data_IF_493091173732
#
_entry.id   IF_493091173732
#
_cell.length_a   1.000
_cell.length_b   1.000
_cell.length_c   1.000
_cell.angle_alpha   90.00
_cell.angle_beta   90.00
_cell.angle_gamma   90.00
#
_symmetry.space_group_name_H-M   'P 1'
#
loop_
_entity.id
_entity.type
_entity.pdbx_description
1 polymer ?
#
# COMPACT_ATOMS: atom_id res chain seq x y z
N UNK A 1 4.06 5.31 15.35
CA UNK A 1 3.58 4.58 16.08
C UNK A 1 3.60 5.55 17.56
N UNK A 2 2.27 5.78 18.08
CA UNK A 2 2.60 6.68 19.45
C UNK A 2 2.84 5.78 20.79
N UNK A 3 3.75 6.32 21.39
CA UNK A 3 3.77 5.89 22.86
C UNK A 3 2.71 6.46 23.53
N UNK A 4 2.34 5.29 24.93
CA UNK A 4 1.29 6.43 25.55
C UNK A 4 1.44 5.93 26.92
N UNK A 5 2.19 4.23 27.26
CA UNK A 5 2.55 4.49 28.64
C UNK A 5 1.25 3.81 29.11
N UNK A 6 0.85 3.22 30.17
CA UNK A 6 0.06 2.98 30.89
C UNK A 6 -1.58 3.74 31.21
N UNK A 7 -0.96 4.90 30.13
CA UNK A 7 -2.04 6.21 30.73
C UNK A 7 -3.21 6.26 30.02
N UNK A 8 -3.21 5.55 28.62
CA UNK A 8 -4.16 5.67 27.77
C UNK A 8 -5.01 4.41 27.86
N UNK A 9 -6.40 4.65 27.45
CA UNK A 9 -7.26 3.40 27.22
C UNK A 9 -7.60 3.10 26.42
N UNK A 10 -7.50 1.97 25.67
CA UNK A 10 -7.58 1.22 24.24
C UNK A 10 -6.07 0.95 23.64
N UNK A 11 -4.55 1.30 24.32
CA UNK A 11 -3.35 1.27 24.07
C UNK A 11 -2.99 -0.30 24.10
N UNK A 12 -2.74 -0.94 23.28
CA UNK A 12 -2.66 -2.59 23.74
C UNK A 12 -0.69 -2.73 23.52
N UNK A 13 0.27 -3.83 23.90
CA UNK A 13 1.26 -4.16 23.29
C UNK A 13 1.23 -4.41 21.65
N UNK A 14 2.34 -3.93 21.23
CA UNK A 14 2.50 -4.45 19.83
C UNK A 14 3.74 -4.65 19.56
N UNK A 15 3.85 -4.99 18.43
CA UNK A 15 5.46 -5.24 17.68
C UNK A 15 5.13 -3.35 17.24
N UNK A 16 6.60 -3.33 18.32
CA UNK A 16 7.72 -1.73 18.08
C UNK A 16 8.98 -2.30 17.98
N UNK A 17 9.81 -2.35 16.83
CA UNK A 17 10.79 -2.91 17.61
C UNK A 17 11.98 -1.88 17.92
N UNK A 18 11.60 -0.83 18.06
CA UNK A 18 12.37 0.27 19.27
C UNK A 18 11.77 0.02 20.94
N UNK A 19 10.43 -0.19 20.91
CA UNK A 19 10.14 -0.17 22.21
C UNK A 19 9.15 -2.23 22.48
N UNK A 20 9.70 -3.07 22.58
CA UNK A 20 8.44 -4.28 22.36
C UNK A 20 7.51 -4.20 23.33
N UNK A 21 7.84 -4.11 24.14
CA UNK A 21 7.15 -3.86 25.92
C UNK A 21 5.73 -3.00 26.22
N UNK A 22 6.13 -1.87 25.26
CA UNK A 22 5.20 -0.45 25.56
C UNK A 22 4.00 -0.15 24.90
N UNK A 23 3.12 -0.40 25.48
CA UNK A 23 1.68 0.16 25.10
C UNK A 23 1.38 1.20 24.06
N UNK A 24 1.28 0.83 22.58
CA UNK A 24 1.42 1.95 21.47
C UNK A 24 0.01 2.00 20.55
N UNK A 25 0.18 3.13 19.98
CA UNK A 25 -1.12 3.30 19.00
C UNK A 25 -0.29 3.22 17.84
N UNK A 26 -1.19 2.15 16.53
CA UNK A 26 -0.66 2.34 15.21
C UNK A 26 -1.86 2.64 14.36
N UNK A 27 -1.84 4.89 14.64
CA UNK A 27 -3.20 4.85 13.80
C UNK A 27 -2.74 4.62 12.51
N UNK A 28 -4.44 4.52 11.90
CA UNK A 28 -4.65 4.53 10.59
C UNK A 28 -4.77 5.85 10.27
N UNK A 29 -4.58 6.90 9.21
CA UNK A 29 -4.75 8.03 9.44
C UNK A 29 -5.29 7.92 7.36
N UNK A 30 -6.31 8.91 7.00
CA UNK A 30 -7.01 9.17 5.82
C UNK A 30 -6.42 10.89 5.84
N UNK A 31 -6.43 11.21 4.67
CA UNK A 31 -6.24 12.20 4.42
C UNK A 31 -6.35 12.79 3.06
N UNK A 32 -6.77 14.03 2.86
CA UNK A 32 -7.11 14.71 0.70
C UNK A 32 -5.53 15.08 1.00
N UNK A 33 -5.40 14.11 -0.43
CA UNK A 33 -3.91 14.41 -1.30
C UNK A 33 -3.60 15.64 -1.62
N UNK A 34 -4.45 16.02 -2.01
CA UNK A 34 -4.20 17.71 -3.05
C UNK A 34 -3.92 18.47 -1.43
N UNK A 35 -4.57 18.49 -0.05
CA UNK A 35 -4.11 19.96 0.73
C UNK A 35 -3.24 19.17 2.04
N UNK A 36 -3.15 18.32 2.67
CA UNK A 36 -3.09 17.58 3.41
C UNK A 36 -4.17 17.27 4.98
N UNK A 37 -5.47 17.63 4.34
CA UNK A 37 -6.12 17.69 5.40
C UNK A 37 -6.86 16.50 6.05
N UNK A 38 -6.48 16.22 7.37
CA UNK A 38 -7.14 14.78 7.32
C UNK A 38 -8.25 14.51 7.88
N UNK A 39 -8.96 13.40 7.02
CA UNK A 39 -10.47 13.12 7.34
C UNK A 39 -10.42 12.22 8.41
N UNK A 40 -9.86 11.57 8.60
CA UNK A 40 -10.07 10.89 9.74
C UNK A 40 -8.77 10.18 10.45
N UNK A 41 -8.45 10.14 11.44
CA UNK A 41 -7.48 9.46 12.57
C UNK A 41 -8.13 8.07 13.52
N UNK A 42 -7.55 6.93 13.17
CA UNK A 42 -8.08 5.61 13.78
C UNK A 42 -7.00 5.02 14.55
N UNK A 43 -7.26 5.39 16.20
CA UNK A 43 -5.99 4.82 17.05
C UNK A 43 -5.87 3.50 17.47
N UNK A 44 -5.67 2.63 16.59
CA UNK A 44 -5.85 0.91 16.91
C UNK A 44 -4.63 0.10 17.63
N UNK A 45 -5.33 -0.37 19.03
CA UNK A 45 -4.69 -0.84 19.83
C UNK A 45 -3.60 -1.78 18.76
N UNK A 46 -2.26 -2.32 19.75
CA UNK A 46 -1.39 -2.67 19.05
C UNK A 46 -1.50 -4.28 18.93
N UNK A 47 -2.44 -4.63 19.46
CA UNK A 47 -2.76 -6.35 19.63
C UNK A 47 -3.51 -7.20 18.08
N UNK A 48 -4.22 -5.81 17.81
CA UNK A 48 -5.43 -6.76 16.67
C UNK A 48 -4.66 -6.68 15.31
N UNK A 49 -5.18 -7.69 15.01
CA UNK A 49 -4.42 -8.01 13.25
C UNK A 49 -4.87 -6.75 12.45
N UNK A 50 -3.83 -6.80 11.41
CA UNK A 50 -3.90 -5.34 10.48
C UNK A 50 -5.16 -5.17 9.78
N UNK A 51 -5.98 -6.14 9.68
CA UNK A 51 -7.17 -6.14 8.79
C UNK A 51 -8.41 -5.60 9.32
N UNK A 52 -8.28 -5.50 10.81
CA UNK A 52 -9.57 -5.75 11.97
C UNK A 52 -10.17 -4.42 11.55
N UNK A 53 -11.36 -4.14 11.31
CA UNK A 53 -11.60 -2.61 11.46
C UNK A 53 -11.36 -2.09 10.10
N UNK A 54 -10.96 -1.75 9.44
CA UNK A 54 -9.82 -1.40 8.38
C UNK A 54 -11.43 -1.32 7.36
N UNK A 55 -11.60 -2.24 6.94
CA UNK A 55 -12.90 -2.51 5.78
C UNK A 55 -13.77 -1.60 5.94
N UNK A 56 -14.79 -1.78 7.65
CA UNK A 56 -15.92 -1.07 8.04
C UNK A 56 -15.41 0.72 8.02
N UNK A 57 -14.12 0.66 8.29
CA UNK A 57 -13.34 2.18 8.37
C UNK A 57 -13.34 3.07 7.25
N UNK A 58 -12.78 1.81 6.21
CA UNK A 58 -13.11 2.54 4.81
C UNK A 58 -14.29 2.68 4.25
N UNK A 59 -15.34 2.29 4.54
CA UNK A 59 -16.72 1.92 3.93
C UNK A 59 -16.77 3.17 4.75
N UNK A 60 -17.37 3.70 5.76
CA UNK A 60 -17.62 4.36 6.70
C UNK A 60 -17.28 5.86 6.28
N UNK A 61 -15.81 5.96 5.98
CA UNK A 61 -15.62 7.07 4.97
C UNK A 61 -15.85 7.57 3.75
N UNK A 62 -15.85 6.01 2.84
CA UNK A 62 -16.76 6.15 1.20
C UNK A 62 -17.95 6.96 1.78
N UNK A 63 -19.12 6.35 2.07
CA UNK A 63 -20.19 6.84 2.53
C UNK A 63 -20.38 8.24 3.17
N UNK A 64 -19.71 8.69 4.21
CA UNK A 64 -19.53 9.96 4.84
C UNK A 64 -18.92 11.04 3.74
N UNK A 65 -18.16 10.57 2.65
CA UNK A 65 -17.62 11.68 1.83
C UNK A 65 -18.93 11.82 0.44
N UNK A 66 -19.28 10.47 -0.07
CA UNK A 66 -21.03 10.25 -0.91
C UNK A 66 -22.19 11.42 -0.19
N UNK A 67 -22.43 11.43 1.40
CA UNK A 67 -23.20 11.82 1.81
C UNK A 67 -23.34 13.72 1.73
N UNK A 68 -22.08 13.67 2.35
CA UNK A 68 -21.42 15.26 2.12
C UNK A 68 -20.83 16.30 0.62
N UNK A 69 -20.87 15.17 -0.39
CA UNK A 69 -20.21 15.82 -1.30
C UNK A 69 -20.71 15.28 -2.87
N UNK A 70 -22.06 14.28 -2.50
CA UNK A 70 -23.10 13.59 -3.26
C UNK A 70 -21.51 12.56 -4.61
N UNK A 71 -21.88 12.25 -5.68
CA UNK A 71 -21.55 11.73 -6.75
C UNK A 71 -20.54 11.88 -7.36
N UNK A 72 -19.53 12.51 -6.48
CA UNK A 72 -18.22 13.00 -7.01
C UNK A 72 -17.14 11.30 -7.35
N UNK A 73 -16.42 11.82 -8.55
CA UNK A 73 -15.41 10.70 -8.31
C UNK A 73 -14.52 10.16 -7.12
N UNK A 74 -14.33 9.63 -6.70
CA UNK A 74 -13.44 9.13 -5.55
C UNK A 74 -12.59 8.35 -5.82
N UNK A 75 -10.95 8.98 -5.71
CA UNK A 75 -9.85 7.83 -5.92
C UNK A 75 -8.75 7.75 -4.10
N UNK A 76 -8.67 6.71 -4.25
CA UNK A 76 -8.08 5.88 -2.77
C UNK A 76 -6.53 5.59 -2.94
N UNK A 77 -5.70 5.75 -2.14
CA UNK A 77 -4.21 5.67 -2.20
C UNK A 77 -4.11 4.24 -1.05
N UNK A 78 -3.39 3.48 -0.75
CA UNK A 78 -3.54 2.49 0.14
C UNK A 78 -2.19 1.45 0.12
N UNK A 79 -1.24 1.37 0.89
CA UNK A 79 -0.46 0.77 1.40
C UNK A 79 -0.78 -0.89 1.37
N UNK A 80 0.39 -1.54 1.11
CA UNK A 80 0.23 -3.23 0.98
C UNK A 80 -0.30 -3.55 2.18
N UNK A 81 -0.40 -3.27 3.27
CA UNK A 81 -0.98 -3.80 4.48
C UNK A 81 -2.50 -3.83 4.08
N UNK A 82 -3.29 -3.12 3.42
CA UNK A 82 -4.56 -2.64 3.09
C UNK A 82 -4.59 -3.82 1.91
N UNK A 83 -3.32 -4.10 1.28
CA UNK A 83 -3.70 -4.90 0.24
C UNK A 83 -4.38 -6.45 0.73
N UNK A 84 -5.57 -6.59 0.36
CA UNK A 84 -6.76 -7.48 1.33
C UNK A 84 -7.47 -8.01 0.29
N UNK A 85 -8.41 -9.13 0.18
CA UNK A 85 -9.43 -9.38 -1.04
C UNK A 85 -11.10 -8.70 -0.69
N UNK A 86 -11.14 -8.53 0.78
CA UNK A 86 -12.32 -7.35 1.27
C UNK A 86 -12.23 -6.05 1.09
N UNK A 87 -10.97 -5.92 1.12
CA UNK A 87 -10.95 -4.06 0.48
C UNK A 87 -10.85 -3.66 -0.86
N UNK A 88 -10.48 -4.79 -1.70
CA UNK A 88 -10.32 -4.79 -2.90
C UNK A 88 -11.83 -5.13 -3.22
N UNK A 89 -13.03 -5.91 -3.39
CA UNK A 89 -14.33 -6.18 -3.35
C UNK A 89 -14.87 -4.77 -2.75
N UNK A 90 -14.99 -4.43 -1.15
CA UNK A 90 -15.85 -2.62 -1.20
C UNK A 90 -14.98 -1.60 -2.19
N UNK A 91 -14.16 -1.54 -2.48
CA UNK A 91 -14.01 -0.64 -3.15
C UNK A 91 -14.29 -0.69 -4.45
N UNK A 92 -14.46 -1.98 -5.40
CA UNK A 92 -14.73 -2.20 -6.32
C UNK A 92 -16.35 -2.14 -6.37
N UNK A 93 -16.87 -2.76 -5.33
CA UNK A 93 -18.45 -2.71 -4.94
C UNK A 93 -18.87 -1.18 -5.29
N UNK A 94 -18.05 -0.44 -4.55
CA UNK A 94 -18.58 0.71 -3.67
C UNK A 94 -18.01 1.85 -5.28
N UNK A 95 -17.50 1.33 -6.31
CA UNK A 95 -17.24 2.30 -7.90
C UNK A 95 -16.34 3.30 -6.97
N UNK A 96 -15.14 2.87 -6.30
CA UNK A 96 -14.40 4.11 -6.11
C UNK A 96 -12.95 3.66 -6.87
N UNK A 97 -12.08 4.45 -7.53
CA UNK A 97 -10.80 4.20 -8.12
C UNK A 97 -10.03 4.16 -7.18
N UNK A 98 -8.68 3.03 -6.76
CA UNK A 98 -7.95 3.03 -6.24
C UNK A 98 -6.26 2.83 -6.97
N UNK A 99 -5.27 3.18 -6.34
CA UNK A 99 -3.79 2.58 -6.42
C UNK A 99 -3.25 2.24 -5.24
N UNK A 100 -2.94 0.90 -5.77
CA UNK A 100 -3.13 0.04 -3.74
C UNK A 100 -1.42 -0.88 -3.97
N UNK A 101 -0.16 -0.44 -3.06
CA UNK A 101 1.00 -1.12 -3.01
C UNK A 101 0.64 -2.38 -3.22
N UNK A 102 1.03 -3.29 -4.03
CA UNK A 102 0.66 -4.82 -3.95
C UNK A 102 2.30 -5.61 -3.24
N UNK A 103 1.77 -6.24 -2.14
CA UNK A 103 3.21 -7.01 -1.64
C UNK A 103 3.70 -8.14 -2.61
N UNK A 104 4.90 -8.55 -2.55
CA UNK A 104 5.74 -8.92 -3.20
C UNK A 104 5.78 -10.69 -3.17
N UNK A 105 4.75 -10.73 -2.82
CA UNK A 105 4.23 -12.46 -2.67
C UNK A 105 4.67 -13.16 -3.37
N UNK A 106 5.06 -14.59 -3.35
CA UNK A 106 5.61 -15.47 -4.49
C UNK A 106 4.98 -16.02 -5.18
N UNK A 107 3.74 -16.55 -4.73
CA UNK A 107 2.56 -16.87 -5.71
C UNK A 107 2.22 -16.12 -6.74
N UNK A 108 2.49 -14.90 -6.75
CA UNK A 108 1.86 -13.83 -7.82
C UNK A 108 2.82 -14.04 -9.03
N UNK A 109 4.39 -14.49 -8.76
CA UNK A 109 5.51 -14.63 -9.71
C UNK A 109 5.96 -13.21 -10.37
N UNK A 110 5.63 -12.31 -9.67
CA UNK A 110 5.70 -10.62 -10.12
C UNK A 110 7.35 -10.41 -10.86
N UNK A 111 8.29 -11.15 -9.60
CA UNK A 111 9.84 -11.52 -9.72
C UNK A 111 10.04 -11.53 -11.25
N UNK A 112 9.58 -12.65 -11.84
CA UNK A 112 10.01 -13.73 -12.81
C UNK A 112 9.24 -12.20 -13.65
N UNK A 113 8.38 -12.19 -14.31
CA UNK A 113 7.68 -10.75 -15.06
C UNK A 113 8.12 -10.15 -14.92
N UNK A 114 9.02 -9.74 -14.20
CA UNK A 114 9.93 -8.26 -14.02
C UNK A 114 11.52 -8.32 -14.85
N UNK A 115 11.77 -9.56 -14.24
CA UNK A 115 13.27 -9.63 -15.40
C UNK A 115 13.07 -10.22 -16.85
N UNK A 116 11.61 -11.08 -17.22
CA UNK A 116 11.46 -11.55 -17.97
C UNK A 116 10.94 -10.00 -19.13
N UNK A 117 10.95 -8.80 -18.72
CA UNK A 117 10.12 -8.03 -19.32
C UNK A 117 11.13 -7.05 -19.86
N UNK A 118 11.05 -7.05 -21.78
CA UNK A 118 12.37 -6.45 -22.08
C UNK A 118 11.62 -5.10 -22.87
N UNK A 119 10.80 -4.90 -22.41
CA UNK A 119 10.08 -3.14 -23.15
C UNK A 119 9.67 -2.82 -21.66
N UNK A 120 9.92 -1.54 -21.83
CA UNK A 120 9.88 -0.46 -20.69
C UNK A 120 9.38 0.77 -21.13
N UNK A 121 7.91 1.65 -20.90
CA UNK A 121 7.91 3.09 -20.98
C UNK A 121 8.27 3.80 -19.96
N UNK A 122 9.14 4.82 -20.77
CA UNK A 122 9.25 5.65 -19.81
C UNK A 122 7.98 7.09 -19.07
N UNK A 123 7.36 6.58 -17.74
CA UNK A 123 6.48 7.34 -17.28
C UNK A 123 7.53 8.77 -17.01
N UNK A 124 8.62 9.18 -16.59
CA UNK A 124 8.47 10.59 -15.83
C UNK A 124 10.62 10.06 -16.40
N UNK A 125 11.49 11.63 -15.94
CA UNK A 125 12.95 11.85 -16.04
C UNK A 125 13.72 10.30 -15.79
N UNK A 126 13.57 9.80 -14.55
CA UNK A 126 13.72 8.90 -14.16
C UNK A 126 13.22 7.14 -13.97
N UNK A 127 11.62 7.44 -14.15
CA UNK A 127 11.19 6.59 -14.04
C UNK A 127 10.66 5.79 -15.55
N UNK A 128 10.86 4.66 -15.33
CA UNK A 128 10.07 3.51 -16.69
C UNK A 128 9.19 2.96 -15.63
N UNK A 129 8.10 2.55 -16.76
CA UNK A 129 6.91 1.31 -16.18
C UNK A 129 6.65 0.52 -16.88
N UNK A 130 5.47 -0.10 -16.76
CA UNK A 130 4.59 -1.18 -17.40
C UNK A 130 3.13 -1.48 -16.81
N UNK A 131 2.64 -1.89 -17.30
CA UNK A 131 1.23 -2.37 -16.70
C UNK A 131 1.12 -4.05 -17.26
N UNK A 132 0.53 -4.64 -16.31
CA UNK A 132 0.26 -6.41 -16.44
C UNK A 132 -1.23 -6.43 -16.20
N UNK A 133 -1.77 -7.55 -17.06
CA UNK A 133 -3.10 -8.31 -15.82
C UNK A 133 -3.00 -8.87 -15.25
N UNK A 134 -2.93 -9.19 -13.60
CA UNK A 134 -2.79 -10.20 -12.88
C UNK A 134 -3.51 -10.71 -12.18
N UNK A 135 -3.54 -11.67 -12.49
CA UNK A 135 -4.96 -13.46 -11.55
C UNK A 135 -5.02 -13.55 -10.14
N UNK A 136 -5.15 -12.91 -9.33
CA UNK A 136 -5.31 -12.97 -8.12
C UNK A 136 -6.35 -14.11 -7.55
N UNK A 137 -5.70 -15.25 -7.42
CA UNK A 137 -6.15 -16.85 -7.21
C UNK A 137 -6.73 -16.75 -6.09
N UNK A 138 -6.22 -16.28 -5.11
CA UNK A 138 -7.05 -16.37 -3.67
C UNK A 138 -8.47 -16.03 -3.74
N UNK A 139 -8.23 -14.47 -4.09
CA UNK A 139 -9.62 -13.24 -3.90
C UNK A 139 -10.24 -14.16 -5.34
N UNK A 140 -10.33 -14.49 -6.58
CA UNK A 140 -10.94 -14.88 -7.75
C UNK A 140 -11.24 -13.92 -8.22
N UNK A 141 -9.89 -12.65 -8.25
CA UNK A 141 -10.11 -11.41 -9.34
C UNK A 141 -8.94 -11.79 -9.97
N UNK A 142 -9.43 -10.78 -11.23
CA UNK A 142 -7.83 -10.12 -11.90
C UNK A 142 -7.95 -8.62 -12.14
N UNK A 143 -6.95 -7.93 -11.61
CA UNK A 143 -6.57 -6.56 -11.41
C UNK A 143 -5.30 -6.25 -12.44
N UNK A 144 -5.47 -5.15 -12.61
CA UNK A 144 -4.19 -4.09 -13.38
C UNK A 144 -3.23 -4.10 -12.36
N UNK A 145 -2.09 -4.08 -12.73
CA UNK A 145 -0.78 -4.05 -11.78
C UNK A 145 -0.03 -3.23 -13.15
N UNK A 146 0.79 -2.08 -12.11
CA UNK A 146 1.47 -0.88 -12.79
C UNK A 146 2.73 -1.02 -11.81
N UNK A 147 3.82 -1.00 -13.04
CA UNK A 147 5.16 -1.34 -12.39
C UNK A 147 5.82 -0.54 -12.91
N UNK A 148 6.56 0.30 -11.51
CA UNK A 148 7.83 1.42 -11.83
C UNK A 148 9.06 0.76 -11.61
N UNK A 149 10.04 1.20 -12.41
CA UNK A 149 11.16 0.79 -11.87
C UNK A 149 12.30 2.53 -12.10
N UNK A 150 12.26 3.07 -10.88
CA UNK A 150 13.16 4.41 -10.27
C UNK A 150 15.00 3.92 -10.92
N UNK A 151 15.41 4.40 -11.63
CA UNK A 151 17.07 4.62 -12.25
C UNK A 151 17.35 5.29 -10.67
N UNK A 152 18.54 5.24 -10.37
CA UNK A 152 19.26 5.22 -8.97
C UNK A 152 20.71 5.65 -9.20
N UNK A 153 20.83 6.92 -8.96
CA UNK A 153 22.86 7.05 -9.41
C UNK A 153 23.26 6.98 -7.84
N UNK A 154 24.14 6.05 -8.81
CA UNK A 154 25.16 5.51 -7.71
C UNK A 154 25.45 3.64 -7.65
N UNK A 155 26.11 3.48 -6.77
CA UNK A 155 25.96 2.15 -6.17
C UNK A 155 25.17 1.99 -5.00
N UNK A 156 23.94 1.29 -5.24
CA UNK A 156 23.45 0.88 -3.62
C UNK A 156 24.50 0.21 -2.83
N UNK A 157 23.87 0.53 -1.75
CA UNK A 157 24.65 0.14 -0.73
C UNK A 157 24.31 -1.44 -0.42
N UNK A 158 25.56 -2.39 -0.20
CA UNK A 158 25.47 -3.88 -0.50
C UNK A 158 24.06 -4.47 -0.01
N UNK A 159 23.58 -3.95 0.99
CA UNK A 159 22.40 -4.66 1.46
C UNK A 159 20.76 -4.04 1.22
N UNK A 160 20.59 -2.73 0.73
CA UNK A 160 19.34 -2.43 0.44
C UNK A 160 18.77 -3.37 -1.31
N UNK A 161 19.70 -4.00 -1.87
CA UNK A 161 19.05 -4.35 -3.30
C UNK A 161 19.10 -5.86 -3.28
N UNK A 162 18.02 -6.38 -3.72
CA UNK A 162 17.96 -7.94 -4.25
C UNK A 162 18.57 -7.96 -5.51
N UNK A 163 19.28 -9.04 -5.44
CA UNK A 163 20.54 -9.11 -6.87
C UNK A 163 19.54 -9.67 -7.96
N UNK A 164 18.01 -9.83 -7.64
CA UNK A 164 17.58 -9.70 -9.11
C UNK A 164 17.17 -8.37 -9.95
N UNK A 165 18.06 -7.17 -9.66
CA UNK A 165 17.72 -5.93 -9.96
C UNK A 165 18.89 -5.47 -11.18
N UNK A 166 19.61 -6.32 -10.94
CA UNK A 166 21.28 -5.67 -12.09
C UNK A 166 21.00 -6.16 -13.29
N UNK A 167 20.24 -5.65 -14.42
CA UNK A 167 20.84 -5.46 -15.77
C UNK A 167 22.17 -5.03 -16.01
N UNK A 168 22.62 -5.18 -16.97
CA UNK A 168 24.03 -4.61 -17.76
C UNK A 168 24.46 -3.64 -18.30
N UNK A 169 23.14 -2.46 -17.49
CA UNK A 169 22.71 -1.29 -18.34
C UNK A 169 22.30 0.08 -16.63
N UNK A 170 22.98 -0.94 -15.08
CA UNK A 170 23.03 0.58 -14.20
C UNK A 170 22.32 -0.25 -12.25
N UNK A 171 21.96 0.45 -12.12
CA UNK A 171 21.26 0.09 -10.82
C UNK A 171 19.98 0.81 -10.74
N UNK A 172 19.41 0.15 -10.25
CA UNK A 172 17.01 -0.05 -10.22
C UNK A 172 16.56 0.15 -8.83
N UNK A 173 15.96 1.10 -8.30
CA UNK A 173 15.21 0.84 -7.08
C UNK A 173 13.73 0.41 -8.00
N UNK A 174 13.08 -0.35 -7.59
CA UNK A 174 11.54 -0.91 -8.34
C UNK A 174 10.56 -0.46 -7.07
N UNK A 175 9.59 0.52 -7.16
CA UNK A 175 8.60 0.63 -6.28
C UNK A 175 7.28 0.06 -7.64
N UNK A 176 6.03 -0.42 -6.82
CA UNK A 176 5.15 -0.69 -7.22
C UNK A 176 4.40 -0.52 -6.50
N UNK A 177 2.88 0.12 -7.40
CA UNK A 177 1.52 0.69 -7.22
C UNK A 177 0.41 -0.35 -7.44
#
# INVERSE_FOLDING_TARGET
>A
MVRTGNCVDGAERGYNPHHPKDPSYFPLTAHLAQTGQILDVINRPGRVNDSEGAVDRLRFLIDEVRDRLGSVPIEVRLDGAFCQGAVLELLTASGVEFAMKMPMWKWLDVRDRIRDRKSWTKVHASVDGFSLSLRLKPWKRTERVVVFRKKISGKPAKDFQLQLFQPDDGYLSTRWW
#
